data_IF_038580160326
#
_entry.id   IF_038580160326
#
_cell.length_a   1.000
_cell.length_b   1.000
_cell.length_c   1.000
_cell.angle_alpha   90.00
_cell.angle_beta   90.00
_cell.angle_gamma   90.00
#
_symmetry.space_group_name_H-M   'P 1'
#
loop_
_entity.id
_entity.type
_entity.pdbx_description
1 polymer ?
#
# COMPACT_ATOMS: atom_id res chain seq x y z
N UNK A 1 -28.90 4.48 46.19
CA UNK A 1 -29.29 3.54 45.18
C UNK A 1 -29.42 3.97 43.86
N UNK A 2 -29.75 4.92 43.61
CA UNK A 2 -29.80 5.36 42.15
C UNK A 2 -28.60 5.88 41.22
N UNK A 3 -27.84 7.15 42.47
CA UNK A 3 -26.79 7.17 41.75
C UNK A 3 -25.80 6.31 41.17
N UNK A 4 -25.38 5.11 41.81
CA UNK A 4 -24.35 4.32 41.79
C UNK A 4 -24.87 3.36 40.79
N UNK A 5 -25.75 3.15 40.27
CA UNK A 5 -26.60 2.39 39.14
C UNK A 5 -26.48 3.28 37.10
N UNK A 6 -26.12 4.73 38.10
CA UNK A 6 -25.72 5.55 36.35
C UNK A 6 -24.42 5.33 36.29
N UNK A 7 -23.44 5.33 37.30
CA UNK A 7 -21.91 5.10 36.77
C UNK A 7 -21.54 4.18 36.22
N UNK A 8 -22.26 2.86 36.65
CA UNK A 8 -21.78 1.65 36.12
C UNK A 8 -22.39 1.28 34.33
N UNK A 9 -23.24 1.53 34.03
CA UNK A 9 -24.05 1.80 32.77
C UNK A 9 -22.82 2.37 31.90
N UNK A 10 -21.94 3.63 31.95
CA UNK A 10 -21.19 4.47 31.69
C UNK A 10 -19.92 3.30 31.08
N UNK A 11 -19.62 2.93 32.46
CA UNK A 11 -18.68 1.49 31.98
C UNK A 11 -18.77 -0.05 31.14
N UNK A 12 -19.98 0.37 30.29
CA UNK A 12 -19.93 -1.38 29.88
C UNK A 12 -19.73 -1.16 28.65
N UNK A 13 -19.77 0.44 27.37
CA UNK A 13 -19.23 0.26 26.40
C UNK A 13 -17.69 0.14 26.39
N UNK A 14 -17.13 -1.13 25.89
CA UNK A 14 -16.07 -1.34 25.21
C UNK A 14 -16.27 -1.51 23.79
N UNK A 15 -15.81 -0.59 22.90
CA UNK A 15 -15.85 -0.89 21.51
C UNK A 15 -15.03 -2.32 21.14
N UNK A 16 -16.00 -3.29 20.57
CA UNK A 16 -15.36 -4.58 20.11
C UNK A 16 -15.40 -4.09 18.78
N UNK A 17 -14.53 -4.15 17.93
CA UNK A 17 -14.23 -3.41 16.98
C UNK A 17 -12.51 -2.89 16.81
N UNK A 18 -11.91 -2.99 15.62
CA UNK A 18 -10.63 -2.20 15.12
C UNK A 18 -10.86 -1.06 15.27
N UNK A 19 -9.72 -0.17 16.02
CA UNK A 19 -10.07 1.50 16.28
C UNK A 19 -9.60 1.99 15.30
N UNK A 20 -8.95 1.48 13.80
CA UNK A 20 -8.13 1.92 12.55
C UNK A 20 -8.04 1.13 11.56
N UNK A 21 -8.93 1.87 10.13
CA UNK A 21 -8.56 1.31 9.01
C UNK A 21 -7.11 1.52 8.82
N UNK A 22 -7.01 0.75 8.05
CA UNK A 22 -5.44 0.79 6.90
C UNK A 22 -5.10 0.84 5.49
N UNK A 23 -4.34 1.99 5.06
CA UNK A 23 -4.86 1.89 3.69
C UNK A 23 -3.41 1.68 3.09
N UNK A 24 -2.81 1.43 1.71
CA UNK A 24 -1.47 1.93 1.32
C UNK A 24 -1.64 2.28 -0.17
N UNK A 25 -1.04 3.43 -0.51
CA UNK A 25 -0.71 3.48 -1.84
C UNK A 25 0.74 2.99 -2.38
N UNK A 26 1.03 2.60 -3.44
CA UNK A 26 2.27 2.17 -4.04
C UNK A 26 2.49 2.72 -5.14
N UNK A 27 4.00 3.95 -5.33
CA UNK A 27 3.85 4.40 -6.16
C UNK A 27 5.46 3.39 -6.36
N UNK A 28 5.47 3.13 -8.14
CA UNK A 28 6.77 2.38 -8.93
C UNK A 28 7.05 2.98 -10.35
N UNK A 29 8.10 3.04 -9.76
CA UNK A 29 9.19 4.42 -10.60
C UNK A 29 10.36 3.66 -11.85
N UNK A 30 9.67 3.51 -12.83
CA UNK A 30 10.70 2.76 -13.87
C UNK A 30 12.11 3.92 -14.03
N UNK A 31 13.71 3.02 -13.57
CA UNK A 31 14.42 3.52 -13.81
C UNK A 31 15.42 2.80 -15.48
N UNK A 32 14.66 2.07 -15.67
CA UNK A 32 14.58 1.53 -17.28
C UNK A 32 15.54 2.27 -18.07
N UNK A 33 16.82 2.33 -18.91
CA UNK A 33 17.48 3.00 -19.67
C UNK A 33 16.41 2.80 -21.30
N UNK A 34 16.69 3.51 -21.82
CA UNK A 34 15.58 3.61 -23.04
C UNK A 34 14.07 4.36 -22.80
N UNK A 35 13.59 4.20 -21.40
CA UNK A 35 12.62 4.50 -20.83
C UNK A 35 11.70 3.83 -21.49
N UNK A 36 11.63 2.75 -21.56
CA UNK A 36 10.50 1.96 -21.99
C UNK A 36 10.08 1.11 -20.63
N UNK A 37 10.08 1.72 -19.83
CA UNK A 37 9.30 1.52 -18.05
C UNK A 37 8.21 1.68 -18.39
N UNK A 38 7.33 1.01 -17.10
CA UNK A 38 5.69 1.69 -16.93
C UNK A 38 5.76 2.07 -15.91
N UNK A 39 6.20 3.55 -14.88
CA UNK A 39 5.78 4.07 -14.17
C UNK A 39 4.81 4.17 -13.40
N UNK A 40 3.85 4.00 -12.47
CA UNK A 40 2.53 3.75 -12.07
C UNK A 40 2.12 3.83 -10.74
N UNK A 41 1.36 4.53 -10.33
CA UNK A 41 0.91 4.57 -8.54
C UNK A 41 -0.23 3.68 -8.51
N UNK A 42 -0.20 2.73 -7.68
CA UNK A 42 -1.13 1.65 -7.58
C UNK A 42 -1.82 1.78 -6.09
N UNK A 43 -3.55 1.55 -6.03
CA UNK A 43 -3.90 1.46 -4.54
C UNK A 43 -5.27 0.31 -4.89
N UNK A 44 -5.09 -0.57 -3.86
CA UNK A 44 -6.32 -1.83 -4.16
C UNK A 44 -7.58 -0.53 -3.52
N UNK A 45 -8.56 -1.23 -4.43
CA UNK A 45 -9.77 -0.81 -4.25
C UNK A 45 -10.78 -2.15 -3.07
N UNK A 46 -10.26 -3.16 -2.96
CA UNK A 46 -10.74 -4.38 -2.51
C UNK A 46 -10.32 -4.64 -1.60
N UNK A 47 -11.09 -5.02 -0.12
CA UNK A 47 -10.69 -5.88 1.28
C UNK A 47 -10.76 -7.11 1.10
N UNK A 48 -9.28 -8.07 1.59
CA UNK A 48 -9.03 -9.15 1.05
C UNK A 48 -8.67 -9.87 2.90
N UNK A 49 -9.31 -10.85 3.90
CA UNK A 49 -8.95 -11.47 4.79
C UNK A 49 -7.65 -12.04 4.05
N UNK A 50 -6.45 -12.02 4.79
CA UNK A 50 -5.37 -12.58 4.62
C UNK A 50 -5.93 -14.24 5.16
N UNK A 51 -6.96 -14.87 6.49
CA UNK A 51 -6.98 -15.58 7.18
C UNK A 51 -7.24 -16.51 5.69
N UNK A 52 -8.11 -16.07 4.64
CA UNK A 52 -8.73 -17.07 3.58
C UNK A 52 -7.45 -17.76 2.56
N UNK A 53 -5.98 -16.98 2.65
CA UNK A 53 -4.67 -17.70 2.03
C UNK A 53 -3.94 -18.08 3.11
N UNK A 54 -3.73 -17.94 4.59
CA UNK A 54 -3.13 -18.31 5.98
C UNK A 54 -3.73 -19.60 6.33
N UNK A 55 -2.61 -20.49 6.70
CA UNK A 55 -2.85 -21.88 7.23
C UNK A 55 -1.51 -21.89 8.98
N UNK A 56 -2.08 -22.14 9.45
CA UNK A 56 -1.86 -22.46 10.93
C UNK A 56 -0.99 -23.38 10.71
N UNK A 57 0.29 -23.45 11.18
CA UNK A 57 1.18 -24.98 11.22
C UNK A 57 1.56 -25.27 12.22
N UNK A 58 0.97 -26.99 12.38
CA UNK A 58 1.23 -27.65 13.74
C UNK A 58 1.95 -29.28 13.45
N UNK A 59 2.53 -29.79 14.33
CA UNK A 59 2.91 -30.99 14.43
C UNK A 59 1.98 -32.30 13.66
N UNK A 60 0.64 -32.04 13.99
CA UNK A 60 -0.09 -32.92 13.32
C UNK A 60 -0.64 -32.37 12.03
N UNK A 61 -0.41 -31.21 11.32
CA UNK A 61 -0.73 -31.04 10.09
C UNK A 61 0.19 -29.93 9.42
N UNK A 62 0.94 -30.13 9.11
CA UNK A 62 2.73 -29.86 8.43
C UNK A 62 2.30 -29.41 7.16
N UNK A 63 1.65 -29.87 6.18
CA UNK A 63 1.26 -29.66 4.79
C UNK A 63 1.48 -28.32 4.19
N UNK A 64 2.26 -28.28 3.39
CA UNK A 64 2.01 -26.67 2.70
C UNK A 64 0.75 -26.43 2.53
N UNK A 65 0.04 -24.69 2.94
CA UNK A 65 -0.86 -24.00 2.30
C UNK A 65 -0.81 -24.43 0.92
N UNK A 66 -2.16 -24.95 0.20
CA UNK A 66 -3.20 -25.39 -1.14
C UNK A 66 -3.64 -23.77 -1.59
N UNK A 67 -3.86 -22.96 -0.40
CA UNK A 67 -4.57 -21.77 -1.37
C UNK A 67 -4.01 -21.36 -2.85
N UNK A 68 -5.08 -20.97 -3.32
CA UNK A 68 -5.18 -20.26 -4.76
C UNK A 68 -4.27 -18.85 -5.25
N UNK A 69 -3.25 -19.00 -5.48
CA UNK A 69 -2.77 -17.48 -6.03
C UNK A 69 -3.43 -16.98 -6.41
N UNK A 70 -4.24 -17.63 -7.80
CA UNK A 70 -5.19 -17.29 -8.81
C UNK A 70 -6.11 -16.16 -7.83
N UNK A 71 -6.71 -16.56 -6.72
CA UNK A 71 -7.65 -15.80 -6.19
C UNK A 71 -7.29 -14.86 -5.17
N UNK A 72 -5.68 -14.94 -4.95
CA UNK A 72 -5.07 -13.65 -4.31
C UNK A 72 -5.26 -12.51 -5.35
N UNK A 73 -5.51 -12.29 -6.41
CA UNK A 73 -4.89 -11.28 -7.46
C UNK A 73 -5.89 -10.23 -7.49
N UNK A 74 -6.14 -9.30 -7.32
CA UNK A 74 -7.33 -7.68 -6.98
C UNK A 74 -7.66 -7.53 -8.39
N UNK A 75 -8.65 -7.77 -8.69
CA UNK A 75 -8.69 -6.86 -10.21
C UNK A 75 -9.41 -5.41 -10.07
N UNK A 76 -9.68 -5.10 -8.96
CA UNK A 76 -10.42 -3.78 -8.80
C UNK A 76 -9.31 -2.79 -8.12
N UNK A 77 -8.37 -2.03 -8.75
CA UNK A 77 -7.79 -1.23 -8.01
C UNK A 77 -7.11 0.38 -8.68
N UNK A 78 -7.06 0.82 -8.38
CA UNK A 78 -7.06 2.79 -8.72
C UNK A 78 -5.37 2.68 -9.56
N UNK A 79 -5.47 2.63 -10.76
CA UNK A 79 -3.97 2.66 -11.72
C UNK A 79 -3.70 4.41 -11.95
N UNK A 80 -2.69 4.96 -11.69
CA UNK A 80 -2.60 6.23 -11.70
C UNK A 80 -1.46 5.82 -12.26
N UNK A 81 -1.27 6.75 -13.68
CA UNK A 81 -0.05 6.65 -14.70
C UNK A 81 1.26 7.35 -14.29
N UNK A 82 2.37 7.10 -14.00
CA UNK A 82 3.51 8.14 -14.01
C UNK A 82 4.60 8.11 -15.34
N UNK A 83 4.92 9.01 -15.00
CA UNK A 83 6.60 9.30 -15.98
C UNK A 83 7.63 8.74 -15.40
N UNK A 84 8.70 8.06 -16.53
CA UNK A 84 9.62 7.08 -16.26
C UNK A 84 10.82 8.44 -15.71
N UNK A 85 11.45 7.57 -15.32
CA UNK A 85 12.76 8.78 -14.70
C UNK A 85 13.62 8.75 -15.50
N UNK A 86 13.83 7.82 -16.70
CA UNK A 86 15.07 7.52 -17.74
C UNK A 86 14.63 7.62 -18.87
N UNK A 87 15.09 8.20 -20.13
CA UNK A 87 15.05 7.82 -21.48
C UNK A 87 16.35 8.06 -22.19
N UNK A 88 16.43 7.56 -23.42
CA UNK A 88 18.10 7.56 -23.96
C UNK A 88 18.97 8.87 -23.80
N UNK A 89 18.07 9.70 -23.35
CA UNK A 89 19.15 11.09 -22.94
C UNK A 89 20.26 10.82 -21.78
N UNK A 90 18.86 10.46 -20.72
CA UNK A 90 19.56 10.14 -19.06
C UNK A 90 18.34 10.18 -18.45
N UNK A 91 18.39 11.00 -17.55
CA UNK A 91 17.20 11.45 -16.05
C UNK A 91 16.87 12.64 -16.50
N UNK A 92 15.29 12.08 -16.57
CA UNK A 92 14.42 13.13 -16.81
C UNK A 92 13.71 13.94 -15.37
N UNK A 93 14.80 15.19 -15.22
CA UNK A 93 14.02 15.98 -13.76
C UNK A 93 12.70 16.08 -14.15
N UNK A 94 12.23 16.81 -15.27
CA UNK A 94 10.75 17.23 -15.13
C UNK A 94 9.58 16.36 -15.06
N UNK A 95 9.56 14.78 -15.71
CA UNK A 95 9.18 13.37 -14.81
C UNK A 95 8.96 14.09 -13.75
N UNK A 96 10.21 13.62 -13.31
CA UNK A 96 10.43 13.46 -11.75
C UNK A 96 9.37 14.35 -10.80
N UNK A 97 9.55 15.78 -11.17
CA UNK A 97 8.54 16.83 -10.53
C UNK A 97 6.92 16.65 -10.97
N UNK A 98 6.93 16.09 -12.09
CA UNK A 98 5.00 15.58 -12.60
C UNK A 98 4.60 14.71 -11.76
N UNK A 99 5.68 13.45 -11.79
CA UNK A 99 5.28 12.44 -10.59
C UNK A 99 5.35 13.21 -9.14
N UNK A 100 5.66 13.84 -8.42
CA UNK A 100 5.91 14.38 -7.25
C UNK A 100 4.65 15.30 -6.97
N UNK A 101 4.10 15.84 -8.25
CA UNK A 101 3.00 16.74 -8.11
C UNK A 101 1.77 15.84 -8.12
N UNK A 102 1.90 14.46 -8.76
CA UNK A 102 0.70 13.54 -8.94
C UNK A 102 0.64 12.74 -7.80
N UNK A 103 1.79 12.41 -6.83
CA UNK A 103 1.93 11.94 -5.72
C UNK A 103 1.15 13.01 -4.35
N UNK A 104 1.45 14.23 -4.54
CA UNK A 104 1.39 15.10 -3.80
C UNK A 104 -0.67 15.14 -3.74
N UNK A 105 -1.17 14.93 -4.69
CA UNK A 105 -2.65 15.61 -4.94
C UNK A 105 -3.28 14.39 -4.31
N UNK A 106 -2.25 12.55 -4.60
CA UNK A 106 -3.15 11.83 -4.31
C UNK A 106 -2.99 11.43 -2.62
N UNK A 107 -1.90 12.07 -1.99
CA UNK A 107 -1.50 12.09 -0.48
C UNK A 107 -2.69 13.07 0.23
N UNK A 108 -2.57 14.01 -0.48
CA UNK A 108 -2.87 15.55 0.09
C UNK A 108 -5.05 15.15 0.55
N UNK A 109 -5.29 14.31 -0.51
CA UNK A 109 -6.59 13.52 -0.39
C UNK A 109 -6.82 13.11 0.45
N UNK A 110 -6.27 12.09 0.72
CA UNK A 110 -6.03 10.94 2.04
C UNK A 110 -6.08 12.17 3.54
N UNK A 111 -5.14 12.89 3.34
CA UNK A 111 -5.06 13.51 4.40
C UNK A 111 -6.54 14.63 4.73
N UNK A 112 -7.00 15.11 3.82
CA UNK A 112 -8.24 15.59 3.75
C UNK A 112 -9.11 14.83 4.00
N UNK A 113 -9.04 13.47 3.75
CA UNK A 113 -10.03 12.31 4.06
C UNK A 113 -9.90 11.97 5.48
N UNK A 114 -8.91 12.22 6.24
CA UNK A 114 -8.69 12.08 7.26
C UNK A 114 -7.90 11.01 7.72
N UNK A 115 -7.37 10.40 6.64
CA UNK A 115 -6.38 9.44 6.87
C UNK A 115 -4.99 10.41 7.30
N UNK A 116 -4.20 9.53 8.37
CA UNK A 116 -2.88 9.83 8.97
C UNK A 116 -1.67 8.92 8.08
N UNK A 117 -0.78 9.78 7.22
CA UNK A 117 0.75 8.97 7.61
C UNK A 117 1.05 8.13 8.65
N UNK A 118 1.60 6.93 8.19
CA UNK A 118 1.95 6.12 9.50
C UNK A 118 3.54 6.15 8.88
N UNK A 119 3.85 5.74 7.63
CA UNK A 119 5.32 5.24 7.31
C UNK A 119 5.47 5.51 5.67
N UNK A 120 6.21 6.18 5.73
CA UNK A 120 6.88 6.21 4.18
C UNK A 120 8.00 5.31 4.22
N UNK A 121 8.08 4.23 3.35
CA UNK A 121 9.45 3.01 3.45
C UNK A 121 9.61 3.73 1.63
N UNK A 122 10.80 3.51 1.12
CA UNK A 122 11.23 3.06 -0.18
C UNK A 122 12.12 2.34 -0.22
N UNK A 123 12.64 1.86 -1.51
CA UNK A 123 13.29 0.55 -1.82
C UNK A 123 13.66 0.80 -3.37
N UNK A 124 14.83 0.37 -3.61
CA UNK A 124 15.42 -0.06 -5.06
C UNK A 124 15.40 -1.58 -5.20
N UNK A 125 14.88 -2.00 -6.14
CA UNK A 125 15.40 -3.02 -6.73
C UNK A 125 16.95 -2.78 -8.18
N UNK A 126 18.06 -3.30 -7.74
CA UNK A 126 19.24 -2.14 -8.86
C UNK A 126 19.64 -3.38 -9.75
N UNK A 127 19.96 -3.10 -10.91
CA UNK A 127 20.55 -3.93 -11.74
C UNK A 127 21.58 -5.27 -11.38
N UNK A 128 21.25 -6.12 -11.38
CA UNK A 128 22.47 -7.21 -10.73
C UNK A 128 23.37 -7.58 -11.53
N UNK A 129 23.58 -7.33 -12.58
CA UNK A 129 24.50 -8.18 -13.33
C UNK A 129 24.19 -7.46 -14.58
N UNK A 130 25.42 -7.43 -15.20
CA UNK A 130 26.31 -7.17 -16.51
C UNK A 130 25.37 -6.71 -17.93
N UNK A 131 24.03 -7.66 -17.33
CA UNK A 131 23.75 -7.82 -18.80
C UNK A 131 21.70 -7.47 -18.25
N UNK A 132 21.87 -6.95 -16.44
CA UNK A 132 20.30 -6.82 -16.55
C UNK A 132 20.92 -5.53 -16.35
N UNK A 133 19.43 -4.76 -17.36
CA UNK A 133 19.41 -3.06 -17.47
C UNK A 133 17.98 -2.47 -16.95
N UNK A 134 17.79 -3.27 -15.96
CA UNK A 134 16.41 -2.77 -15.60
C UNK A 134 16.42 -2.82 -14.22
N UNK A 135 15.33 -1.79 -13.72
CA UNK A 135 15.44 -0.96 -12.14
C UNK A 135 14.04 -0.83 -11.77
N UNK A 136 13.88 -0.41 -10.69
CA UNK A 136 12.62 0.23 -10.33
C UNK A 136 12.92 0.50 -8.62
N UNK A 137 12.65 2.08 -9.08
CA UNK A 137 12.07 2.36 -7.56
C UNK A 137 10.43 2.05 -7.12
N UNK A 138 10.25 1.94 -5.66
CA UNK A 138 9.41 1.55 -5.30
C UNK A 138 9.30 2.24 -4.21
N UNK A 139 8.76 3.51 -3.88
CA UNK A 139 7.46 3.75 -2.61
C UNK A 139 6.38 3.29 -2.38
N UNK A 140 5.96 3.20 -0.76
CA UNK A 140 4.98 2.90 -0.25
C UNK A 140 4.65 3.75 0.47
N UNK A 141 3.81 4.17 0.60
CA UNK A 141 3.29 5.15 2.11
C UNK A 141 2.25 4.23 2.46
N UNK A 142 2.05 4.32 3.73
CA UNK A 142 0.83 3.61 4.54
C UNK A 142 0.27 4.38 5.69
N UNK A 143 -1.01 4.32 5.43
CA UNK A 143 -2.26 5.12 5.85
C UNK A 143 -2.78 4.82 7.45
N UNK A 144 -3.34 5.15 8.18
CA UNK A 144 -4.46 4.54 9.27
C UNK A 144 -5.73 5.89 9.34
N UNK A 145 -6.82 5.20 9.83
CA UNK A 145 -7.57 6.41 9.63
C UNK A 145 -8.74 6.02 10.64
N UNK A 146 -8.69 6.80 11.81
CA UNK A 146 -9.69 6.18 13.17
C UNK A 146 -11.22 5.50 12.68
N UNK A 147 -11.57 4.74 12.61
CA UNK A 147 -13.09 4.34 12.59
C UNK A 147 -14.07 4.67 13.65
N UNK A 148 -14.45 5.99 13.30
CA UNK A 148 -15.83 6.54 14.20
C UNK A 148 -16.89 5.47 14.87
#
# INVERSE_FOLDING_TARGET
>A
MSLICLGLVVYSFKPEGHLYDFKTITVVESIVPNGVGRSRMIESLEIKDYKEFSKIMSEDDNERNKADRGEIRVKNYEETKLLNFFNIGGIRFQNIAANDAIVNSRVSQFLDEGWEIVSINSGVESVGSADDNNGLFITRFYFKKQIN
#
